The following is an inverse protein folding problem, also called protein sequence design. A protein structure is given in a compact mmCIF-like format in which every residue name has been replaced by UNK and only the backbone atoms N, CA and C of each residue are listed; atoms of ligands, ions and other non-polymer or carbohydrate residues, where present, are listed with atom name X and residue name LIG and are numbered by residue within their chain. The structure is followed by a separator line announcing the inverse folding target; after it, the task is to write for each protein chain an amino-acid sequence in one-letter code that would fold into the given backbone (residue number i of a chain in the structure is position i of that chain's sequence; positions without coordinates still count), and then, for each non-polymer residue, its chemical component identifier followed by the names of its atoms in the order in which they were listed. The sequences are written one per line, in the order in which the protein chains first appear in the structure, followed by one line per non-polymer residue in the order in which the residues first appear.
data_IF_955119489500
#
_entry.id   IF_955119489500
#
_cell.length_a   1.000
_cell.length_b   1.000
_cell.length_c   1.000
_cell.angle_alpha   90.00
_cell.angle_beta   90.00
_cell.angle_gamma   90.00
#
_symmetry.space_group_name_H-M   'P 1'
#
loop_
_entity.id
_entity.type
_entity.pdbx_description
1 polymer ?
#
# COMPACT_ATOMS: atom_id res chain seq x y z
N UNK A 1 47.29 18.10 6.79
CA UNK A 1 46.43 16.94 7.01
C UNK A 1 44.65 17.25 7.86
N UNK A 2 43.83 17.42 7.11
CA UNK A 2 42.90 17.39 7.83
C UNK A 2 41.60 16.24 7.53
N UNK A 3 41.55 15.37 8.39
CA UNK A 3 40.93 14.32 8.71
C UNK A 3 39.30 15.01 8.29
N UNK A 4 38.88 14.70 7.32
CA UNK A 4 37.58 14.79 6.69
C UNK A 4 37.08 13.23 7.13
N UNK A 5 37.17 12.92 8.92
CA UNK A 5 36.63 11.80 9.22
C UNK A 5 34.83 11.99 9.32
N UNK A 6 34.30 11.16 8.60
CA UNK A 6 33.40 10.02 8.46
C UNK A 6 31.66 10.80 9.24
N UNK A 7 31.10 11.37 7.85
CA UNK A 7 29.70 11.17 8.19
C UNK A 7 29.04 10.00 7.27
N UNK A 8 29.17 8.50 7.74
CA UNK A 8 27.93 7.88 7.77
C UNK A 8 26.61 8.05 7.77
N UNK A 9 26.35 9.00 7.10
CA UNK A 9 25.05 9.28 7.17
C UNK A 9 23.69 7.86 7.13
N UNK A 10 23.26 7.76 8.54
CA UNK A 10 22.38 6.34 8.17
C UNK A 10 21.41 6.84 7.67
N UNK A 11 20.51 6.20 7.35
CA UNK A 11 19.21 6.53 7.00
C UNK A 11 18.32 7.27 7.63
N UNK A 12 17.44 8.20 7.83
CA UNK A 12 16.75 8.77 8.78
C UNK A 12 15.58 7.82 9.16
N UNK A 13 15.29 8.03 10.15
CA UNK A 13 14.21 6.95 11.18
C UNK A 13 12.88 7.37 10.07
N UNK A 14 12.44 8.52 9.10
CA UNK A 14 11.48 8.52 8.48
C UNK A 14 11.50 8.04 7.91
N UNK A 15 12.66 7.95 6.89
CA UNK A 15 12.94 6.83 5.60
C UNK A 15 12.93 5.58 5.98
N UNK A 16 13.31 4.68 6.76
CA UNK A 16 13.14 3.42 7.58
C UNK A 16 11.68 3.15 7.19
N UNK A 17 11.08 4.15 8.32
CA UNK A 17 9.00 3.87 8.84
C UNK A 17 8.85 3.86 7.81
N UNK A 18 9.11 4.96 6.16
CA UNK A 18 8.25 5.07 5.23
C UNK A 18 8.73 3.37 3.98
N UNK A 19 9.95 3.02 4.08
CA UNK A 19 9.88 1.83 3.72
C UNK A 19 9.59 0.85 4.51
N UNK A 20 9.42 0.27 5.80
CA UNK A 20 8.26 -0.31 6.07
C UNK A 20 7.33 -0.12 5.93
N UNK A 21 6.49 0.56 5.61
CA UNK A 21 5.10 0.71 5.28
C UNK A 21 5.16 0.34 4.03
N UNK A 22 5.78 0.89 2.58
CA UNK A 22 5.58 0.36 1.51
C UNK A 22 6.12 -1.10 1.01
N UNK A 23 6.76 -1.69 2.19
CA UNK A 23 6.98 -3.40 1.84
C UNK A 23 5.64 -3.84 2.74
N UNK A 24 5.23 -3.51 3.97
CA UNK A 24 3.91 -3.88 4.57
C UNK A 24 2.92 -3.95 2.98
N UNK A 25 2.54 -2.93 2.86
CA UNK A 25 1.56 -2.25 1.70
C UNK A 25 1.56 -3.74 0.35
N UNK A 26 2.78 -3.53 0.01
CA UNK A 26 3.14 -4.43 -1.14
C UNK A 26 2.70 -6.41 -0.91
N UNK A 27 3.26 -6.60 0.15
CA UNK A 27 3.02 -7.88 0.40
C UNK A 27 1.17 -7.98 0.77
N UNK A 28 0.73 -7.08 1.09
CA UNK A 28 -0.86 -7.16 1.58
C UNK A 28 -1.73 -6.87 -0.27
N UNK A 29 -0.58 -6.37 -1.06
CA UNK A 29 -1.46 -6.20 -2.41
C UNK A 29 -1.00 -7.65 -3.42
N UNK A 30 0.04 -8.19 -2.51
CA UNK A 30 0.17 -9.62 -3.47
C UNK A 30 -0.26 -10.27 -3.05
N UNK A 31 -0.84 -10.43 -1.48
CA UNK A 31 -2.01 -11.70 -1.00
C UNK A 31 -3.62 -11.08 -1.61
N UNK A 32 -3.78 -9.88 -1.77
CA UNK A 32 -4.96 -9.32 -2.44
C UNK A 32 -5.18 -10.03 -4.14
N UNK A 33 -3.96 -10.26 -4.83
CA UNK A 33 -4.35 -10.51 -6.08
C UNK A 33 -3.93 -12.19 -6.22
N UNK A 34 -3.55 -12.53 -5.19
CA UNK A 34 -3.69 -14.56 -4.49
C UNK A 34 -4.99 -14.73 -4.82
N UNK A 35 -5.14 -14.32 -3.35
CA UNK A 35 -6.65 -14.31 -2.44
C UNK A 35 -7.63 -14.31 -3.08
N UNK A 36 -7.87 -13.10 -4.28
CA UNK A 36 -9.21 -12.83 -5.00
C UNK A 36 -9.57 -11.70 -4.89
N UNK A 37 -10.20 -11.15 -3.59
CA UNK A 37 -10.50 -10.22 -2.80
C UNK A 37 -10.17 -9.00 -3.09
N UNK A 38 -11.36 -8.27 -3.11
CA UNK A 38 -11.08 -6.76 -3.29
C UNK A 38 -10.43 -5.96 -2.00
N UNK A 39 -9.60 -5.39 -2.61
CA UNK A 39 -8.70 -4.15 -1.73
C UNK A 39 -9.69 -2.86 -1.95
N UNK A 40 -10.26 -2.27 -0.66
CA UNK A 40 -11.14 -1.21 -0.29
C UNK A 40 -10.08 0.07 -0.31
N UNK A 41 -10.02 1.03 -1.15
CA UNK A 41 -9.16 2.10 -1.18
C UNK A 41 -10.01 3.35 -1.02
N UNK A 42 -9.01 4.59 0.05
CA UNK A 42 -9.67 5.43 0.02
C UNK A 42 -9.29 6.42 -1.12
N UNK A 43 -10.02 7.08 -2.31
CA UNK A 43 -9.39 7.84 -3.74
C UNK A 43 -10.30 8.55 -3.98
N UNK A 44 -9.89 10.34 -3.42
CA UNK A 44 -10.69 11.56 -3.93
C UNK A 44 -12.27 11.47 -3.36
N UNK A 45 -12.01 11.31 -1.94
CA UNK A 45 -13.10 12.20 -1.12
C UNK A 45 -14.11 10.40 -1.29
N UNK A 46 -13.81 9.39 -2.32
CA UNK A 46 -14.87 8.33 -2.46
C UNK A 46 -14.06 7.00 -1.69
N UNK A 47 -14.56 6.22 -1.36
CA UNK A 47 -14.43 4.59 -1.17
C UNK A 47 -14.61 3.93 -2.80
N UNK A 48 -13.45 3.38 -2.99
CA UNK A 48 -13.38 2.69 -4.41
C UNK A 48 -12.81 1.27 -3.60
N UNK A 49 -13.34 0.22 -4.94
CA UNK A 49 -12.76 -1.24 -4.71
C UNK A 49 -11.74 -1.66 -6.01
N UNK A 50 -10.69 -1.88 -5.73
CA UNK A 50 -9.94 -2.97 -6.47
C UNK A 50 -9.88 -3.86 -6.61
N UNK A 51 -10.20 -4.48 -7.57
CA UNK A 51 -10.43 -5.76 -7.62
C UNK A 51 -8.68 -6.29 -8.44
N UNK A 52 -8.82 -7.57 -7.57
CA UNK A 52 -7.48 -7.87 -8.79
C UNK A 52 -7.83 -8.00 -9.75
N UNK A 53 -7.17 -7.81 -10.97
CA UNK A 53 -7.09 -7.66 -12.50
C UNK A 53 -7.62 -8.90 -12.91
N UNK A 54 -7.30 -10.27 -12.45
CA UNK A 54 -7.61 -11.42 -13.27
C UNK A 54 -9.13 -11.43 -12.76
N UNK A 55 -9.87 -11.18 -11.94
CA UNK A 55 -11.55 -11.68 -11.81
C UNK A 55 -12.02 -10.35 -12.45
N UNK A 56 -12.41 -10.51 -13.98
CA UNK A 56 -13.85 -9.90 -14.46
C UNK A 56 -15.00 -10.44 -13.75
N UNK A 57 -15.32 -9.71 -12.32
CA UNK A 57 -16.53 -10.31 -11.41
C UNK A 57 -17.36 -8.95 -11.77
N UNK A 58 -18.98 -9.39 -12.62
CA UNK A 58 -19.90 -8.34 -12.65
C UNK A 58 -20.08 -7.49 -11.66
N UNK A 59 -20.09 -6.15 -12.11
CA UNK A 59 -20.55 -5.24 -10.83
C UNK A 59 -22.08 -6.05 -10.48
N UNK A 60 -22.19 -6.39 -8.67
CA UNK A 60 -23.39 -5.85 -8.10
C UNK A 60 -23.02 -4.75 -7.56
N UNK A 61 -23.71 -3.94 -7.38
CA UNK A 61 -23.23 -2.39 -6.21
C UNK A 61 -23.48 -3.38 -5.08
N UNK A 62 -22.59 -2.83 -4.32
CA UNK A 62 -22.91 -3.26 -2.74
C UNK A 62 -23.20 -2.11 -1.95
N UNK A 63 -24.59 -2.15 -1.63
CA UNK A 63 -25.19 -1.14 -0.62
C UNK A 63 -23.83 -0.47 0.23
N UNK A 64 -23.52 0.83 0.54
CA UNK A 64 -22.81 1.83 1.21
C UNK A 64 -23.29 1.05 2.61
N UNK A 65 -21.89 0.93 3.20
CA UNK A 65 -21.38 0.80 4.85
C UNK A 65 -22.02 2.12 5.20
N UNK A 66 -22.86 1.73 6.31
CA UNK A 66 -23.94 2.85 6.98
C UNK A 66 -25.19 2.88 6.94
N UNK A 67 -25.89 2.29 6.45
CA UNK A 67 -27.60 1.99 6.54
C UNK A 67 -28.04 1.04 7.06
#
# INVERSE_FOLDING_TARGET
MNADKTKKLGRSLIALAEQALREAVAEVVESHRQSGHPLVVWRNGRVERVYPSALLVREKPDKPYGQ
#
